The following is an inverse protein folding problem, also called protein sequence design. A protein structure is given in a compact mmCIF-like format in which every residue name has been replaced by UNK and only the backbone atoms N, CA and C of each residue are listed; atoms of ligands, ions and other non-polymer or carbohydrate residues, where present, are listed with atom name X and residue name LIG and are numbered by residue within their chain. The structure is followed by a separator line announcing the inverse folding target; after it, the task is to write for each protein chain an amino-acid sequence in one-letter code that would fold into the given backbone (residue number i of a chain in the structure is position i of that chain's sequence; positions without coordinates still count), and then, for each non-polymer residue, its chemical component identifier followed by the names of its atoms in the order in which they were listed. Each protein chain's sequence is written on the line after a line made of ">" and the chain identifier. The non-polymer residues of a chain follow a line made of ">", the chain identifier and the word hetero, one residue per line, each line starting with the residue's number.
data_IF_049544628966
#
_entry.id   IF_049544628966
#
_cell.length_a   1.000
_cell.length_b   1.000
_cell.length_c   1.000
_cell.angle_alpha   90.00
_cell.angle_beta   90.00
_cell.angle_gamma   90.00
#
_symmetry.space_group_name_H-M   'P 1'
#
loop_
_entity.id
_entity.type
_entity.pdbx_description
1 polymer ?
#
# COMPACT_ATOMS: atom_id res chain seq x y z
N UNK A 1 5.44 13.15 -14.38
CA UNK A 1 5.86 14.09 -14.51
C UNK A 1 6.34 14.44 -16.37
N UNK A 2 5.82 13.75 -17.24
CA UNK A 2 6.16 13.89 -18.95
C UNK A 2 4.70 14.83 -19.36
N UNK A 3 3.71 14.87 -18.52
CA UNK A 3 2.62 16.01 -18.57
C UNK A 3 2.29 17.16 -18.38
N UNK A 4 3.38 17.32 -17.51
CA UNK A 4 3.17 18.62 -16.60
C UNK A 4 4.67 19.85 -17.33
N UNK A 5 5.63 19.25 -17.93
CA UNK A 5 6.35 19.70 -18.78
C UNK A 5 6.48 20.40 -20.23
N UNK A 6 4.82 19.12 -20.59
CA UNK A 6 4.60 19.27 -22.30
C UNK A 6 3.69 20.47 -22.31
N UNK A 7 2.89 20.95 -20.74
CA UNK A 7 2.52 22.47 -20.77
C UNK A 7 2.97 23.38 -20.55
N UNK A 8 4.13 23.64 -19.96
CA UNK A 8 4.99 24.42 -19.93
C UNK A 8 5.99 24.95 -20.84
N UNK A 9 5.76 23.85 -21.76
CA UNK A 9 6.95 24.13 -23.27
C UNK A 9 5.54 25.02 -24.28
N UNK A 10 4.46 24.77 -24.41
CA UNK A 10 3.18 25.42 -24.60
C UNK A 10 3.20 26.67 -24.63
N UNK A 11 3.58 27.03 -23.28
CA UNK A 11 3.46 28.81 -22.46
C UNK A 11 4.50 29.60 -22.78
N UNK A 12 5.78 28.76 -22.94
CA UNK A 12 6.87 29.99 -23.95
C UNK A 12 7.07 30.40 -25.15
N UNK A 13 5.91 29.69 -26.08
CA UNK A 13 5.47 30.56 -27.62
C UNK A 13 5.09 31.23 -27.90
N UNK A 14 4.10 31.94 -25.92
CA UNK A 14 3.11 32.91 -26.62
C UNK A 14 3.71 34.45 -26.25
N UNK A 15 4.88 35.02 -26.20
CA UNK A 15 5.35 35.96 -25.59
C UNK A 15 5.87 36.57 -26.64
N UNK A 16 4.99 37.10 -27.40
CA UNK A 16 5.08 37.93 -28.94
C UNK A 16 3.93 38.97 -28.29
N UNK A 17 4.25 40.23 -27.95
CA UNK A 17 3.65 41.13 -26.83
C UNK A 17 3.12 42.26 -28.47
N UNK A 18 2.39 42.43 -28.82
CA UNK A 18 1.96 44.09 -29.54
C UNK A 18 0.60 44.54 -28.49
N UNK A 19 0.71 46.14 -28.58
CA UNK A 19 0.17 47.36 -28.33
C UNK A 19 -1.29 47.29 -28.38
N UNK A 20 -1.86 46.58 -27.21
CA UNK A 20 -3.43 47.32 -26.84
C UNK A 20 -3.79 46.65 -26.11
N UNK A 21 -3.20 47.71 -24.02
CA UNK A 21 -3.32 47.26 -23.07
C UNK A 21 -4.65 47.16 -22.21
N UNK A 22 -5.95 47.02 -22.97
CA UNK A 22 -7.02 46.55 -22.86
C UNK A 22 -7.77 45.40 -23.31
N UNK A 23 -7.05 44.60 -24.64
CA UNK A 23 -7.19 43.29 -24.79
C UNK A 23 -6.23 42.73 -24.01
N UNK A 24 -5.26 42.82 -23.74
CA UNK A 24 -4.06 42.33 -22.84
C UNK A 24 -4.65 41.72 -21.44
N UNK A 25 -5.42 42.97 -20.41
CA UNK A 25 -5.76 42.67 -19.61
C UNK A 25 -7.22 41.36 -19.83
N UNK A 26 -8.22 41.44 -20.80
CA UNK A 26 -9.09 40.72 -21.21
C UNK A 26 -8.78 39.97 -21.19
N UNK A 27 -7.64 39.09 -22.17
CA UNK A 27 -6.69 38.15 -22.59
C UNK A 27 -6.25 37.39 -20.61
N UNK A 28 -5.99 37.99 -20.30
CA UNK A 28 -4.81 37.78 -18.90
C UNK A 28 -6.36 37.02 -18.24
N UNK A 29 -7.45 38.01 -17.99
CA UNK A 29 -8.33 37.38 -17.29
C UNK A 29 -8.98 36.28 -17.27
N UNK A 30 -9.36 35.88 -18.81
CA UNK A 30 -9.93 34.80 -19.65
C UNK A 30 -8.75 34.12 -19.13
N UNK A 31 -7.40 33.95 -19.49
CA UNK A 31 -6.75 32.99 -19.24
C UNK A 31 -6.53 32.47 -17.57
N UNK A 32 -6.84 33.36 -16.74
CA UNK A 32 -6.60 32.84 -15.03
C UNK A 32 -8.14 32.30 -14.52
N UNK A 33 -9.24 32.46 -15.48
CA UNK A 33 -10.50 32.00 -15.50
C UNK A 33 -10.49 30.52 -15.65
N UNK A 34 -9.78 30.73 -16.71
CA UNK A 34 -9.32 29.16 -17.79
C UNK A 34 -8.65 28.06 -16.96
N UNK A 35 -7.15 28.91 -16.30
CA UNK A 35 -6.86 28.17 -15.38
C UNK A 35 -7.68 27.88 -14.18
N UNK A 36 -8.29 28.77 -13.36
CA UNK A 36 -9.26 28.29 -11.85
C UNK A 36 -9.67 27.29 -12.13
N UNK A 37 -10.56 26.90 -13.56
CA UNK A 37 -11.63 25.76 -13.81
C UNK A 37 -10.80 24.70 -14.28
N UNK A 38 -9.69 24.84 -14.53
CA UNK A 38 -8.77 22.94 -14.62
C UNK A 38 -8.46 22.92 -13.38
N UNK A 39 -7.67 23.94 -12.38
CA UNK A 39 -7.58 23.50 -11.31
C UNK A 39 -8.65 23.21 -10.53
N UNK A 40 -9.56 23.89 -10.55
CA UNK A 40 -11.04 23.14 -10.00
C UNK A 40 -11.37 21.85 -10.11
N UNK A 41 -11.04 21.25 -11.12
CA UNK A 41 -11.30 20.24 -11.74
C UNK A 41 -10.46 19.03 -11.61
N UNK A 42 -9.11 19.93 -11.77
CA UNK A 42 -7.90 19.06 -11.17
C UNK A 42 -7.86 18.37 -9.36
N UNK A 43 -8.80 19.51 -8.75
CA UNK A 43 -9.33 19.13 -7.12
C UNK A 43 -10.38 18.53 -7.06
N UNK A 44 -11.82 18.63 -7.54
CA UNK A 44 -12.47 17.62 -7.51
C UNK A 44 -11.95 16.02 -7.93
N UNK A 45 -11.55 15.74 -9.25
CA UNK A 45 -10.54 14.88 -9.56
C UNK A 45 -10.01 13.75 -8.37
N UNK A 46 -8.70 14.88 -7.80
CA UNK A 46 -7.88 14.14 -7.09
C UNK A 46 -8.39 13.90 -5.52
N UNK A 47 -9.33 14.65 -5.06
CA UNK A 47 -10.61 14.63 -4.17
C UNK A 47 -11.11 12.74 -4.35
N UNK A 48 -12.03 12.70 -5.45
CA UNK A 48 -12.46 11.83 -5.59
C UNK A 48 -11.43 10.36 -5.41
N UNK A 49 -10.32 10.52 -6.60
CA UNK A 49 -9.22 9.55 -6.32
C UNK A 49 -8.97 9.65 -4.87
N UNK A 50 -8.52 9.92 -4.13
CA UNK A 50 -8.19 10.15 -2.35
C UNK A 50 -9.55 8.93 -1.98
N UNK A 51 -10.66 9.40 -2.09
CA UNK A 51 -11.89 8.38 -1.71
C UNK A 51 -11.86 7.27 -1.81
N UNK A 52 -11.51 7.02 -3.10
CA UNK A 52 -11.57 5.69 -3.37
C UNK A 52 -10.07 4.64 -3.10
N UNK A 53 -9.37 5.27 -2.95
CA UNK A 53 -8.18 5.09 -2.70
C UNK A 53 -8.21 4.47 -1.15
N UNK A 54 -8.38 5.68 -0.16
CA UNK A 54 -8.89 5.31 1.32
C UNK A 54 -9.55 3.49 1.79
N UNK A 55 -10.80 3.65 0.56
CA UNK A 55 -11.32 2.56 -0.14
C UNK A 55 -11.27 0.96 0.03
N UNK A 56 -9.87 1.13 -0.72
CA UNK A 56 -9.31 -0.37 -0.55
C UNK A 56 -8.78 -0.96 0.58
N UNK A 57 -8.64 -2.05 0.69
CA UNK A 57 -7.77 -2.54 1.13
C UNK A 57 -6.69 -2.30 1.78
N UNK A 58 -6.05 -1.81 1.22
CA UNK A 58 -4.71 -1.48 1.42
C UNK A 58 -4.36 -0.11 2.30
N UNK A 59 -5.36 0.74 1.62
CA UNK A 59 -6.11 2.08 2.33
C UNK A 59 -6.73 1.86 3.43
N UNK A 60 -7.68 0.93 3.90
CA UNK A 60 -7.44 0.29 5.35
C UNK A 60 -6.62 0.58 6.15
N UNK A 61 -6.35 -0.85 5.65
CA UNK A 61 -4.89 -1.36 6.56
C UNK A 61 -4.21 0.09 6.92
N UNK A 62 -3.27 0.85 5.93
CA UNK A 62 -2.95 2.02 6.47
C UNK A 62 -3.44 2.81 7.60
N UNK A 63 -4.92 2.88 6.92
CA UNK A 63 -6.22 3.72 8.43
C UNK A 63 -5.61 3.25 9.64
N UNK A 64 -5.64 1.58 9.92
CA UNK A 64 -6.12 0.87 10.90
C UNK A 64 -4.69 1.08 11.88
N UNK A 65 -3.44 0.65 10.77
CA UNK A 65 -2.06 1.15 11.38
C UNK A 65 -1.86 2.33 11.72
N UNK A 66 -2.69 3.37 11.06
CA UNK A 66 -2.31 5.16 12.34
C UNK A 66 -3.13 4.93 13.01
N UNK A 67 -4.26 4.45 13.12
CA UNK A 67 -5.25 4.39 14.60
C UNK A 67 -4.14 3.27 15.62
N UNK A 68 -3.30 2.83 15.52
CA UNK A 68 -2.89 1.50 16.40
C UNK A 68 -2.04 2.48 16.51
N UNK A 69 -0.98 2.54 16.37
CA UNK A 69 0.36 3.73 16.38
C UNK A 69 -0.25 5.10 17.41
N UNK A 70 -1.47 5.53 17.09
CA UNK A 70 -1.63 6.51 17.87
C UNK A 70 -2.29 6.06 19.81
N UNK A 71 -2.40 4.90 19.82
CA UNK A 71 -2.87 4.05 20.94
C UNK A 71 -1.06 3.16 21.37
N UNK A 72 -0.27 3.41 20.90
CA UNK A 72 1.42 2.96 20.86
C UNK A 72 1.25 1.48 20.89
N UNK A 73 0.95 0.91 19.71
CA UNK A 73 0.52 -0.26 19.38
C UNK A 73 1.31 -0.18 17.80
N UNK A 74 2.56 -0.56 17.48
CA UNK A 74 3.56 -1.43 16.62
C UNK A 74 2.45 -2.44 15.72
N UNK A 75 1.67 -2.33 14.92
CA UNK A 75 0.94 -3.26 14.32
C UNK A 75 1.95 -3.66 13.23
N UNK A 76 2.94 -3.00 13.05
CA UNK A 76 3.86 -4.00 11.79
C UNK A 76 5.02 -4.97 12.66
N UNK A 77 5.42 -4.43 13.61
CA UNK A 77 6.17 -5.54 14.52
C UNK A 77 4.79 -6.58 14.73
N UNK A 78 3.60 -6.68 15.49
CA UNK A 78 2.72 -7.94 15.60
C UNK A 78 2.66 -8.24 14.37
N UNK A 79 2.78 -8.07 13.12
CA UNK A 79 2.43 -8.51 11.76
C UNK A 79 3.57 -9.73 11.57
N UNK A 80 4.61 -8.86 11.97
CA UNK A 80 6.03 -9.69 11.41
C UNK A 80 6.02 -10.88 12.21
N UNK A 81 5.95 -10.12 13.25
CA UNK A 81 6.04 -11.72 14.53
C UNK A 81 5.19 -12.45 14.13
N UNK A 82 3.85 -12.44 14.24
CA UNK A 82 3.06 -13.91 13.85
C UNK A 82 3.31 -14.46 12.20
N UNK A 83 3.85 -13.81 11.27
CA UNK A 83 4.62 -14.30 10.26
C UNK A 83 5.72 -15.17 10.66
N UNK A 84 6.42 -15.03 11.35
CA UNK A 84 7.96 -15.79 11.70
C UNK A 84 7.13 -16.91 12.47
N UNK A 85 6.00 -16.74 13.42
CA UNK A 85 5.61 -17.66 14.33
C UNK A 85 5.14 -18.80 13.06
N UNK A 86 4.08 -18.43 12.32
CA UNK A 86 3.82 -19.33 11.38
C UNK A 86 5.38 -19.96 10.47
N UNK A 87 5.99 -19.55 10.32
CA UNK A 87 6.71 -19.87 9.01
C UNK A 87 7.68 -20.86 10.11
N UNK A 88 7.58 -20.78 11.49
CA UNK A 88 8.84 -21.69 12.73
C UNK A 88 7.52 -22.70 12.38
N UNK A 89 6.68 -22.37 12.69
CA UNK A 89 5.33 -23.86 12.76
C UNK A 89 5.96 -25.02 11.47
N UNK A 90 5.86 -24.15 9.88
CA UNK A 90 5.37 -24.65 8.96
C UNK A 90 6.86 -25.35 8.78
N UNK A 91 8.06 -25.16 9.18
CA UNK A 91 9.97 -25.61 9.39
C UNK A 91 9.89 -26.27 10.02
N UNK A 92 8.80 -26.76 11.13
CA UNK A 92 8.94 -27.86 12.28
C UNK A 92 8.03 -29.15 11.21
N UNK A 93 7.13 -28.95 10.79
CA UNK A 93 6.50 -29.99 9.78
C UNK A 93 7.45 -30.30 9.11
N UNK A 94 7.78 -29.33 8.27
CA UNK A 94 9.05 -30.04 7.02
C UNK A 94 10.17 -30.38 7.49
N UNK A 95 10.53 -30.24 8.68
CA UNK A 95 11.83 -30.84 9.20
C UNK A 95 11.25 -31.77 9.71
N UNK A 96 10.19 -32.20 10.55
CA UNK A 96 9.68 -33.70 10.96
C UNK A 96 9.58 -33.78 9.48
N UNK A 97 9.23 -34.23 8.53
CA UNK A 97 8.71 -34.94 7.60
C UNK A 97 10.01 -35.33 6.48
N UNK A 98 10.92 -34.29 6.83
CA UNK A 98 12.90 -34.50 6.28
C UNK A 98 13.55 -35.49 7.19
N UNK A 99 13.24 -35.58 8.58
CA UNK A 99 13.88 -36.59 9.07
C UNK A 99 13.38 -37.91 9.44
N UNK A 100 12.54 -37.61 9.05
CA UNK A 100 11.71 -39.75 8.84
C UNK A 100 12.01 -40.20 7.15
N UNK A 101 12.09 -38.62 6.25
CA UNK A 101 12.83 -39.73 5.00
C UNK A 101 14.35 -39.57 4.90
N UNK A 102 15.05 -38.97 6.11
CA UNK A 102 16.63 -39.19 6.22
C UNK A 102 16.55 -40.54 7.15
N UNK A 103 15.25 -40.93 7.43
CA UNK A 103 15.90 -42.18 8.97
C UNK A 103 16.29 -41.62 10.08
N UNK A 104 15.95 -40.37 10.57
CA UNK A 104 16.43 -40.01 11.91
C UNK A 104 15.64 -40.32 12.80
N UNK A 105 14.26 -40.74 12.26
CA UNK A 105 13.49 -40.69 13.33
C UNK A 105 12.71 -42.33 12.87
N UNK A 106 12.43 -43.15 13.98
CA UNK A 106 11.41 -44.20 13.73
C UNK A 106 9.98 -43.95 12.94
N UNK A 107 9.57 -44.74 12.81
CA UNK A 107 8.08 -45.18 12.12
C UNK A 107 7.21 -45.08 13.63
N UNK A 108 7.63 -45.12 14.59
CA UNK A 108 6.50 -45.01 15.63
C UNK A 108 6.68 -43.27 15.95
N UNK A 109 7.78 -42.81 16.10
CA UNK A 109 7.76 -41.41 16.14
C UNK A 109 7.59 -40.79 15.34
N UNK A 110 7.25 -40.97 13.84
CA UNK A 110 6.53 -40.29 13.02
C UNK A 110 5.08 -40.66 13.11
N UNK A 111 4.54 -41.64 13.10
CA UNK A 111 3.44 -41.77 13.45
C UNK A 111 2.76 -40.68 15.01
N UNK A 112 3.52 -40.49 15.38
CA UNK A 112 3.23 -39.91 17.10
C UNK A 112 3.03 -38.21 17.06
N UNK A 113 3.35 -37.81 15.57
CA UNK A 113 2.95 -36.42 14.63
C UNK A 113 4.37 -35.56 15.21
N UNK A 114 4.80 -34.75 14.63
CA UNK A 114 5.56 -33.35 14.87
C UNK A 114 5.75 -32.60 16.32
N UNK A 115 6.33 -32.31 17.28
CA UNK A 115 6.24 -31.69 18.00
C UNK A 115 5.62 -30.83 18.57
N UNK A 116 4.37 -30.63 18.75
CA UNK A 116 3.32 -29.24 18.50
C UNK A 116 3.61 -28.62 20.23
N UNK A 117 4.00 -27.28 19.95
CA UNK A 117 3.97 -26.17 21.40
C UNK A 117 2.44 -25.89 21.30
N UNK A 118 1.60 -25.67 22.19
CA UNK A 118 0.44 -24.99 22.46
C UNK A 118 -0.13 -24.00 21.61
N UNK A 119 1.08 -22.79 21.32
CA UNK A 119 0.95 -21.89 20.43
C UNK A 119 0.71 -21.92 18.97
N UNK A 120 1.41 -23.14 18.67
CA UNK A 120 1.90 -24.43 17.52
C UNK A 120 -0.24 -24.04 16.61
N UNK A 121 -0.92 -24.59 17.92
CA UNK A 121 -1.90 -25.34 17.38
C UNK A 121 -3.31 -24.09 17.08
N UNK A 122 -3.17 -23.43 17.39
CA UNK A 122 -3.87 -21.94 17.20
C UNK A 122 -3.44 -21.68 15.86
N UNK A 123 -2.40 -21.27 16.02
CA UNK A 123 -0.85 -20.80 14.07
C UNK A 123 -1.78 -21.86 13.29
N UNK A 124 -1.36 -23.43 13.52
CA UNK A 124 -2.22 -24.59 12.22
C UNK A 124 -3.65 -24.30 12.35
N UNK A 125 -4.50 -23.71 13.05
CA UNK A 125 -6.06 -23.50 12.35
C UNK A 125 -5.93 -22.17 11.57
N UNK A 126 -5.03 -20.97 11.80
CA UNK A 126 -4.86 -19.98 10.81
C UNK A 126 -4.31 -19.86 9.44
N UNK A 127 -3.18 -21.28 9.49
CA UNK A 127 -2.81 -21.74 8.14
C UNK A 127 -3.63 -22.55 7.60
N UNK A 128 -4.77 -22.95 8.06
CA UNK A 128 -5.72 -24.50 7.23
C UNK A 128 -6.73 -23.59 7.03
N UNK A 129 -7.11 -22.51 7.53
CA UNK A 129 -8.68 -21.33 6.98
C UNK A 129 -8.65 -20.95 6.09
#
# INVERSE_FOLDING_TARGET
>A
MARLLEIERLHQVGEVIDNNSEDDLTRKCRTIEQQNQILLTQYENLKRELCLAKKTHVGTMVSDSRKAAKKGIDSMAIMVETIDNQINVVSQIRDFVKDFREQKITIKEFLGGPPMQSVSEEIMSDILE
#
